data_IF_822206981005
#
_entry.id   IF_822206981005
#
_cell.length_a   1.000
_cell.length_b   1.000
_cell.length_c   1.000
_cell.angle_alpha   90.00
_cell.angle_beta   90.00
_cell.angle_gamma   90.00
#
_symmetry.space_group_name_H-M   'P 1'
#
loop_
_entity.id
_entity.type
_entity.pdbx_description
1 polymer ?
#
# COMPACT_ATOMS: atom_id res chain seq x y z
N UNK A 1 12.82 -21.07 31.68
CA UNK A 1 11.83 -22.38 32.57
C UNK A 1 10.42 -21.46 33.34
N UNK A 2 9.46 -22.19 32.76
CA UNK A 2 8.60 -21.54 33.29
C UNK A 2 7.95 -22.28 34.51
N UNK A 3 8.23 -21.60 35.72
CA UNK A 3 7.96 -22.38 36.82
C UNK A 3 6.11 -22.66 37.19
N UNK A 4 5.57 -22.11 36.63
CA UNK A 4 3.81 -22.51 36.85
C UNK A 4 3.71 -23.52 35.43
N UNK A 5 3.32 -24.80 35.20
CA UNK A 5 2.73 -25.30 34.32
C UNK A 5 1.78 -26.10 34.98
N UNK A 6 0.13 -25.90 34.69
CA UNK A 6 -0.71 -27.17 35.11
C UNK A 6 -0.05 -27.94 33.73
N UNK A 7 -0.48 -29.35 34.49
CA UNK A 7 0.53 -30.65 33.93
C UNK A 7 0.19 -31.42 32.55
N UNK A 8 -0.53 -30.31 31.86
CA UNK A 8 -1.20 -30.70 30.51
C UNK A 8 -0.40 -29.85 29.58
N UNK A 9 0.45 -28.73 29.36
CA UNK A 9 0.85 -28.03 28.25
C UNK A 9 2.42 -28.89 27.83
N UNK A 10 2.83 -29.31 27.07
CA UNK A 10 4.11 -30.15 26.31
C UNK A 10 5.43 -29.12 25.65
N UNK A 11 4.43 -27.88 25.08
CA UNK A 11 4.68 -27.59 24.11
C UNK A 11 5.69 -26.25 24.39
N UNK A 12 6.77 -26.52 23.76
CA UNK A 12 7.65 -25.17 24.07
C UNK A 12 7.76 -24.27 22.99
N UNK A 13 8.00 -23.29 23.69
CA UNK A 13 8.10 -21.69 22.49
C UNK A 13 8.95 -21.56 22.04
N UNK A 14 9.19 -21.17 20.83
CA UNK A 14 10.85 -20.83 20.24
C UNK A 14 11.49 -19.84 21.33
N UNK A 15 10.82 -18.64 21.49
CA UNK A 15 11.60 -17.96 22.28
C UNK A 15 10.82 -16.91 23.02
N UNK A 16 11.43 -16.02 24.12
CA UNK A 16 10.96 -15.73 25.60
C UNK A 16 11.17 -14.30 24.86
N UNK A 17 10.94 -13.19 24.65
CA UNK A 17 11.37 -11.83 24.47
C UNK A 17 11.04 -11.33 25.80
N UNK A 18 12.19 -10.21 26.92
CA UNK A 18 12.23 -9.64 27.99
C UNK A 18 12.25 -8.37 27.74
N UNK A 19 11.54 -7.22 27.65
CA UNK A 19 11.95 -5.80 27.46
C UNK A 19 11.44 -5.15 29.02
N UNK A 20 12.93 -4.85 29.52
CA UNK A 20 13.24 -4.06 30.62
C UNK A 20 13.31 -2.53 30.69
N UNK A 21 12.19 -1.72 31.12
CA UNK A 21 12.82 0.00 30.77
C UNK A 21 12.20 0.23 32.39
N UNK A 22 13.44 0.63 33.03
CA UNK A 22 13.32 1.19 34.32
C UNK A 22 12.76 0.49 35.00
N UNK A 23 11.21 0.19 35.79
CA UNK A 23 11.07 -0.98 37.08
C UNK A 23 9.21 -1.83 35.82
N UNK A 24 9.56 -1.41 34.66
CA UNK A 24 8.87 -2.06 33.88
C UNK A 24 9.36 -3.24 32.91
N UNK A 25 8.56 -4.23 33.15
CA UNK A 25 8.75 -6.01 32.51
C UNK A 25 7.71 -5.76 31.20
N UNK A 26 8.49 -6.02 30.16
CA UNK A 26 7.10 -6.51 29.23
C UNK A 26 7.52 -8.06 28.31
N UNK A 27 7.13 -9.08 28.41
CA UNK A 27 7.34 -10.27 27.72
C UNK A 27 6.25 -10.67 27.10
N UNK A 28 6.98 -11.65 25.93
CA UNK A 28 6.26 -11.85 24.59
C UNK A 28 6.72 -13.49 24.42
N UNK A 29 5.93 -14.39 24.05
CA UNK A 29 5.90 -15.60 23.78
C UNK A 29 6.63 -15.55 22.42
N UNK A 30 7.31 -16.33 21.84
CA UNK A 30 7.26 -16.52 20.10
C UNK A 30 7.30 -17.41 19.47
N UNK A 31 6.90 -17.98 18.82
CA UNK A 31 6.49 -18.72 17.80
C UNK A 31 6.67 -18.69 16.37
N UNK A 32 7.75 -19.61 15.48
CA UNK A 32 8.33 -18.82 14.39
C UNK A 32 7.81 -20.46 13.28
N UNK A 33 7.53 -20.49 12.18
CA UNK A 33 7.35 -21.17 11.05
C UNK A 33 8.23 -20.77 9.89
N UNK A 34 8.87 -21.61 9.30
CA UNK A 34 9.79 -21.23 7.74
C UNK A 34 9.60 -22.07 6.80
N UNK A 35 9.16 -21.95 5.97
CA UNK A 35 9.19 -22.73 4.83
C UNK A 35 8.01 -22.72 4.75
N UNK A 36 7.03 -24.27 3.92
CA UNK A 36 5.70 -24.36 4.35
C UNK A 36 5.12 -24.65 5.20
N UNK A 37 5.58 -25.01 6.54
CA UNK A 37 4.94 -24.80 7.54
C UNK A 37 4.11 -23.84 7.24
N UNK A 38 2.72 -24.04 8.17
CA UNK A 38 1.46 -23.03 8.22
C UNK A 38 1.20 -22.60 10.11
N UNK A 39 1.01 -21.77 10.51
CA UNK A 39 -0.10 -21.78 11.99
C UNK A 39 -0.84 -21.88 11.85
N UNK A 40 -0.75 -22.57 13.87
CA UNK A 40 -1.66 -23.71 14.08
C UNK A 40 -2.48 -22.86 15.03
N UNK A 41 -3.68 -22.33 14.64
CA UNK A 41 -4.92 -21.79 15.60
C UNK A 41 -4.71 -22.83 17.08
N UNK A 42 -4.71 -24.10 17.24
CA UNK A 42 -4.58 -24.82 18.57
C UNK A 42 -3.45 -24.41 19.41
N UNK A 43 -2.26 -24.54 18.31
CA UNK A 43 -0.70 -24.26 19.23
C UNK A 43 -0.56 -23.04 19.47
N UNK A 44 -0.91 -22.18 19.07
CA UNK A 44 -1.11 -20.37 19.20
C UNK A 44 -2.07 -20.49 20.85
N UNK A 45 -3.37 -21.43 20.71
CA UNK A 45 -4.48 -20.71 21.88
C UNK A 45 -4.06 -21.25 22.90
N UNK A 46 -2.75 -23.04 22.42
CA UNK A 46 -2.26 -23.32 24.16
C UNK A 46 -0.86 -22.17 25.09
N UNK A 47 -0.43 -21.39 23.90
CA UNK A 47 0.63 -20.52 24.17
C UNK A 47 -0.13 -19.09 24.91
N UNK A 48 -1.31 -18.74 24.42
CA UNK A 48 -1.89 -17.78 24.79
C UNK A 48 -2.10 -18.14 26.64
N UNK A 49 -3.07 -19.88 26.61
CA UNK A 49 -2.62 -20.06 27.79
C UNK A 49 -1.85 -20.24 28.63
N UNK A 50 -0.58 -20.54 27.98
CA UNK A 50 0.75 -20.56 29.00
C UNK A 50 0.66 -19.10 29.33
N UNK A 51 1.04 -18.09 28.08
CA UNK A 51 1.02 -16.86 28.72
C UNK A 51 0.40 -15.70 29.73
N UNK A 52 -0.93 -16.48 29.85
CA UNK A 52 -1.68 -16.04 30.78
C UNK A 52 -1.07 -16.86 32.19
N UNK A 53 -0.90 -17.80 32.06
CA UNK A 53 -0.84 -18.69 33.38
C UNK A 53 0.67 -18.11 34.02
N UNK A 54 1.56 -17.51 33.20
CA UNK A 54 2.75 -17.25 33.84
C UNK A 54 3.07 -15.56 33.96
N UNK A 55 2.04 -14.88 33.71
CA UNK A 55 2.29 -13.56 33.60
C UNK A 55 3.19 -12.89 32.41
N UNK A 56 2.88 -13.18 31.00
CA UNK A 56 3.76 -12.67 29.99
C UNK A 56 2.22 -12.04 28.84
N UNK A 57 3.07 -10.88 28.48
CA UNK A 57 1.92 -10.04 27.57
C UNK A 57 1.57 -10.48 26.88
N UNK A 58 2.03 -11.17 25.75
CA UNK A 58 1.69 -11.40 24.58
C UNK A 58 2.04 -12.91 23.68
N UNK A 59 1.51 -12.64 22.61
CA UNK A 59 2.44 -13.56 21.68
C UNK A 59 2.42 -12.99 20.27
N UNK A 60 3.77 -13.49 19.79
CA UNK A 60 4.40 -13.15 18.57
C UNK A 60 4.69 -14.43 17.67
N UNK A 61 3.82 -14.24 16.80
CA UNK A 61 3.88 -15.42 15.69
C UNK A 61 4.53 -14.83 14.90
N UNK A 62 5.47 -15.53 13.44
CA UNK A 62 6.47 -14.96 12.77
C UNK A 62 6.49 -16.50 11.79
N UNK A 63 5.71 -16.03 10.49
CA UNK A 63 5.67 -16.91 9.26
C UNK A 63 6.27 -16.04 7.55
N UNK A 64 5.78 -16.99 6.51
CA UNK A 64 5.77 -16.67 5.65
C UNK A 64 4.16 -15.93 5.38
N UNK A 65 3.40 -15.97 5.99
CA UNK A 65 1.84 -15.83 5.72
C UNK A 65 2.69 -13.92 5.99
N UNK A 66 1.44 -12.85 4.99
CA UNK A 66 1.88 -11.72 5.74
C UNK A 66 0.49 -10.93 6.10
N UNK A 67 -0.12 -10.17 7.41
CA UNK A 67 -0.66 -9.73 7.46
C UNK A 67 -0.62 -8.21 7.68
N UNK A 68 -1.82 -7.56 7.36
CA UNK A 68 -1.95 -6.28 6.89
C UNK A 68 -1.94 -5.23 8.13
N UNK A 69 -1.99 -5.96 9.46
CA UNK A 69 -0.54 -5.25 10.43
C UNK A 69 -0.44 -6.15 11.32
N UNK A 70 0.08 -5.81 12.47
CA UNK A 70 0.53 -6.60 13.30
C UNK A 70 -0.43 -6.97 13.93
N UNK A 71 -1.20 -6.44 14.66
CA UNK A 71 -2.81 -7.09 15.07
C UNK A 71 -3.51 -8.12 14.59
N UNK A 72 -3.51 -7.80 12.89
CA UNK A 72 -4.37 -8.51 11.94
C UNK A 72 -4.16 -10.24 11.80
N UNK A 73 -3.84 -10.83 12.41
CA UNK A 73 -3.11 -12.22 12.41
C UNK A 73 -3.85 -12.97 11.06
N UNK A 74 -2.81 -13.88 10.52
CA UNK A 74 -3.62 -14.12 9.38
C UNK A 74 -4.36 -15.49 9.14
N UNK A 75 -4.25 -15.70 10.45
CA UNK A 75 -5.30 -17.21 10.60
C UNK A 75 -6.70 -16.83 11.10
N UNK A 76 -7.91 -16.77 10.19
CA UNK A 76 -8.94 -16.33 10.89
C UNK A 76 -9.55 -16.50 12.68
N UNK A 77 -9.43 -18.35 13.15
CA UNK A 77 -9.09 -18.46 14.02
C UNK A 77 -8.92 -17.72 15.63
N UNK A 78 -7.41 -17.47 15.01
CA UNK A 78 -7.06 -16.90 15.93
C UNK A 78 -6.94 -14.93 16.04
N UNK A 79 -8.20 -14.32 15.16
CA UNK A 79 -8.10 -13.44 14.93
C UNK A 79 -9.73 -13.22 15.49
N UNK A 80 -10.38 -14.53 15.62
CA UNK A 80 -11.57 -14.70 16.71
C UNK A 80 -11.72 -15.02 18.01
N UNK A 81 -10.86 -15.39 17.84
CA UNK A 81 -10.48 -15.90 19.52
C UNK A 81 -11.22 -15.17 20.79
N UNK A 82 -11.73 -15.34 21.92
CA UNK A 82 -11.93 -14.66 22.97
C UNK A 82 -11.14 -14.74 23.89
N UNK A 83 -9.67 -14.92 23.84
CA UNK A 83 -8.56 -14.23 24.69
C UNK A 83 -8.34 -13.18 24.99
N UNK A 84 -8.21 -12.73 26.34
CA UNK A 84 -7.18 -11.63 26.52
C UNK A 84 -5.93 -11.36 26.62
N UNK A 85 -5.28 -12.25 25.93
CA UNK A 85 -3.66 -12.18 25.76
C UNK A 85 -3.63 -11.81 24.54
N UNK A 86 -3.17 -10.54 23.67
CA UNK A 86 -3.27 -10.39 22.56
C UNK A 86 -1.96 -11.21 21.72
N UNK A 87 -2.38 -11.81 20.79
CA UNK A 87 -1.46 -12.02 19.24
C UNK A 87 -0.89 -11.19 18.36
N UNK A 88 0.07 -11.26 18.05
CA UNK A 88 0.56 -10.33 17.14
C UNK A 88 1.32 -10.77 16.16
N UNK A 89 1.51 -10.67 14.76
CA UNK A 89 1.90 -11.03 13.48
C UNK A 89 3.27 -10.51 12.63
N UNK A 90 4.02 -10.98 12.03
CA UNK A 90 4.76 -10.48 11.39
C UNK A 90 5.39 -11.54 10.45
N UNK A 91 5.66 -10.83 9.01
CA UNK A 91 6.02 -12.39 8.18
C UNK A 91 7.22 -11.97 7.98
N UNK A 92 8.32 -12.74 7.87
CA UNK A 92 10.12 -13.49 7.95
C UNK A 92 10.17 -12.03 6.52
N UNK A 93 9.32 -11.82 5.70
CA UNK A 93 9.91 -11.09 4.69
C UNK A 93 9.90 -9.54 5.13
N UNK A 94 8.97 -8.88 6.69
CA UNK A 94 8.92 -7.85 6.84
C UNK A 94 10.48 -7.71 7.71
N UNK A 95 10.54 -8.56 8.18
CA UNK A 95 11.83 -9.11 9.34
C UNK A 95 13.11 -8.65 8.21
N UNK A 96 13.16 -9.51 7.14
CA UNK A 96 14.08 -8.98 6.25
C UNK A 96 13.94 -7.48 5.88
N UNK A 97 13.39 -7.11 5.31
CA UNK A 97 12.92 -5.91 4.53
C UNK A 97 13.70 -4.76 5.89
N UNK A 98 12.86 -4.98 6.88
CA UNK A 98 13.30 -3.55 8.41
C UNK A 98 15.02 -3.81 8.37
N UNK A 99 15.39 -5.49 8.21
CA UNK A 99 17.12 -5.35 8.41
C UNK A 99 17.71 -4.79 7.39
N UNK A 100 16.84 -5.07 6.21
CA UNK A 100 17.72 -3.99 5.08
C UNK A 100 17.56 -2.45 5.20
N UNK A 101 16.56 -1.90 5.22
CA UNK A 101 16.20 -0.75 6.12
C UNK A 101 17.21 -0.33 6.74
N UNK A 102 17.10 -0.64 7.69
CA UNK A 102 18.00 0.12 8.85
C UNK A 102 19.56 -0.08 8.44
N UNK A 103 20.09 -1.15 7.62
CA UNK A 103 21.20 -0.85 7.31
C UNK A 103 21.67 -0.16 6.22
N UNK A 104 20.66 0.18 5.12
CA UNK A 104 21.23 1.28 3.78
C UNK A 104 20.83 2.21 4.54
N UNK A 105 20.05 2.53 5.26
CA UNK A 105 19.87 4.35 5.85
C UNK A 105 20.86 4.46 7.18
N UNK A 106 21.66 3.44 7.56
CA UNK A 106 22.69 3.39 8.33
C UNK A 106 22.28 3.76 9.66
N UNK A 107 20.78 3.50 10.09
CA UNK A 107 20.14 3.78 11.28
C UNK A 107 20.66 2.89 12.37
N UNK A 108 21.71 1.88 12.40
CA UNK A 108 22.52 1.27 13.83
C UNK A 108 23.44 2.27 13.94
N UNK A 109 23.92 2.67 15.23
CA UNK A 109 25.44 3.06 15.58
C UNK A 109 26.11 2.29 16.23
N UNK A 110 25.37 0.96 16.55
CA UNK A 110 26.64 0.41 17.32
C UNK A 110 26.43 -1.06 16.31
N UNK A 111 28.36 -1.24 15.88
CA UNK A 111 29.00 -1.72 15.07
C UNK A 111 28.74 -2.98 15.31
N UNK A 112 29.02 -3.26 16.79
CA UNK A 112 28.39 -5.24 16.77
C UNK A 112 27.30 -5.66 16.46
N UNK A 113 25.71 -4.17 17.15
CA UNK A 113 24.37 -4.87 16.50
C UNK A 113 24.88 -4.88 14.92
N UNK A 114 25.43 -4.03 14.21
CA UNK A 114 25.26 -3.80 12.71
C UNK A 114 25.71 -5.04 12.38
N UNK A 115 27.08 -5.59 13.06
CA UNK A 115 27.53 -7.01 12.55
C UNK A 115 26.56 -7.93 12.57
N UNK A 116 26.01 -7.90 13.66
CA UNK A 116 25.04 -8.96 13.97
C UNK A 116 23.62 -9.12 12.88
N UNK A 117 22.97 -7.45 12.63
CA UNK A 117 22.21 -7.46 11.58
C UNK A 117 22.35 -7.98 10.53
N UNK A 118 23.67 -7.81 9.54
CA UNK A 118 23.54 -8.11 8.48
C UNK A 118 23.83 -9.37 8.38
N UNK A 119 24.34 -10.34 9.54
CA UNK A 119 24.47 -11.73 9.76
C UNK A 119 23.32 -12.02 9.49
N UNK A 120 22.05 -11.87 10.26
CA UNK A 120 20.86 -12.41 10.62
C UNK A 120 20.55 -12.38 8.93
N UNK A 121 20.48 -10.77 8.33
CA UNK A 121 20.29 -10.61 6.93
C UNK A 121 20.84 -11.63 6.28
N UNK A 122 21.96 -12.07 6.04
CA UNK A 122 22.37 -12.53 4.68
C UNK A 122 22.08 -14.60 5.54
N UNK A 123 21.46 -14.92 6.73
CA UNK A 123 21.64 -15.76 7.25
C UNK A 123 19.41 -15.99 6.50
N UNK A 124 19.14 -15.04 6.48
CA UNK A 124 17.60 -14.88 6.17
C UNK A 124 17.09 -15.11 4.43
N UNK A 125 18.66 -14.13 4.04
CA UNK A 125 18.35 -14.65 2.59
C UNK A 125 18.91 -15.69 2.08
N UNK A 126 19.18 -16.56 2.42
CA UNK A 126 20.21 -18.31 2.03
C UNK A 126 18.60 -18.97 1.83
N UNK A 127 18.94 -19.60 0.74
CA UNK A 127 17.34 -20.27 0.01
C UNK A 127 17.57 -21.63 1.57
N UNK A 128 17.92 -21.65 2.12
CA UNK A 128 18.16 -22.61 3.11
C UNK A 128 17.07 -22.49 4.69
N UNK A 129 16.85 -20.78 4.96
CA UNK A 129 16.35 -20.31 5.80
C UNK A 129 14.82 -20.41 5.06
N UNK A 130 14.58 -20.83 4.35
CA UNK A 130 13.02 -21.12 3.19
C UNK A 130 12.43 -19.90 3.70
N UNK A 131 12.59 -18.41 3.69
CA UNK A 131 11.44 -17.78 3.38
C UNK A 131 11.45 -17.07 2.08
N UNK A 132 10.20 -16.92 1.82
CA UNK A 132 9.41 -16.57 1.08
C UNK A 132 8.42 -15.49 0.77
N UNK A 133 7.89 -14.65 -0.29
CA UNK A 133 7.09 -13.46 -0.36
C UNK A 133 6.14 -14.54 -0.73
N UNK A 134 4.90 -14.01 -1.19
CA UNK A 134 3.53 -14.34 -1.73
C UNK A 134 4.03 -14.49 -3.20
N UNK A 135 4.19 -16.13 -3.47
CA UNK A 135 4.64 -16.70 -4.23
C UNK A 135 3.01 -16.84 -5.43
N UNK A 136 1.58 -17.30 -4.90
CA UNK A 136 0.55 -17.56 -5.40
C UNK A 136 -0.53 -17.31 -4.94
N UNK A 137 -1.10 -16.62 -6.04
CA UNK A 137 -3.23 -16.54 -5.62
C UNK A 137 -3.54 -18.47 -5.46
N UNK A 138 -5.12 -17.98 -4.57
CA UNK A 138 -5.38 -19.65 -4.00
C UNK A 138 -5.71 -20.16 -5.26
N UNK A 139 -6.31 -21.26 -5.08
CA UNK A 139 -6.94 -22.14 -6.69
C UNK A 139 -8.48 -21.54 -6.75
N UNK A 140 -9.43 -20.57 -5.74
CA UNK A 140 -10.92 -20.10 -5.92
C UNK A 140 -10.09 -18.78 -6.87
N UNK A 141 -8.67 -17.94 -7.41
CA UNK A 141 -8.79 -17.51 -8.10
C UNK A 141 -9.12 -17.48 -9.77
N UNK A 142 -8.74 -18.71 -10.25
CA UNK A 142 -9.28 -19.24 -11.21
C UNK A 142 -10.57 -19.32 -11.49
N UNK A 143 -11.33 -19.91 -10.30
CA UNK A 143 -12.92 -20.53 -10.42
C UNK A 143 -13.61 -19.11 -10.29
N UNK A 144 -13.37 -18.16 -9.96
CA UNK A 144 -13.73 -16.49 -9.79
C UNK A 144 -13.50 -15.81 -10.65
N UNK A 145 -12.26 -16.15 -11.72
CA UNK A 145 -12.18 -15.15 -12.61
C UNK A 145 -13.21 -16.13 -14.01
N UNK A 146 -12.97 -17.37 -14.04
CA UNK A 146 -13.99 -17.88 -14.82
C UNK A 146 -15.23 -17.62 -14.27
N UNK A 147 -16.00 -17.37 -13.33
CA UNK A 147 -17.14 -16.90 -13.15
C UNK A 147 -17.49 -15.50 -13.65
N UNK A 148 -16.47 -14.59 -13.33
CA UNK A 148 -17.02 -13.22 -14.61
C UNK A 148 -17.13 -13.54 -15.37
N UNK A 149 -15.64 -14.37 -16.07
CA UNK A 149 -15.60 -14.28 -17.40
C UNK A 149 -17.01 -14.61 -18.74
N UNK A 150 -17.81 -15.61 -17.54
CA UNK A 150 -19.17 -15.97 -18.32
C UNK A 150 -20.13 -15.35 -17.88
N UNK A 151 -20.01 -14.33 -17.63
CA UNK A 151 -21.37 -13.28 -16.66
C UNK A 151 -21.98 -13.77 -15.26
N UNK A 152 -21.30 -14.67 -14.88
CA UNK A 152 -21.89 -14.88 -13.35
C UNK A 152 -21.96 -13.67 -12.49
N UNK A 153 -22.86 -13.76 -11.56
CA UNK A 153 -22.66 -12.67 -10.40
C UNK A 153 -21.82 -13.46 -9.24
N UNK A 154 -21.06 -12.95 -8.68
CA UNK A 154 -20.45 -13.66 -6.96
C UNK A 154 -21.49 -13.29 -6.34
N UNK A 155 -21.78 -13.98 -5.49
CA UNK A 155 -22.67 -14.39 -4.21
C UNK A 155 -21.94 -13.69 -2.87
N UNK A 156 -23.42 -13.03 -2.05
CA UNK A 156 -22.79 -11.64 -1.42
C UNK A 156 -21.84 -12.04 0.24
N UNK A 157 -22.18 -13.78 -0.12
CA UNK A 157 -21.52 -14.68 1.13
C UNK A 157 -20.14 -15.50 0.45
N UNK A 158 -19.82 -15.43 -0.77
CA UNK A 158 -18.92 -16.79 -0.93
C UNK A 158 -18.27 -16.71 -0.74
N UNK A 159 -17.89 -18.27 -0.05
CA UNK A 159 -16.33 -18.28 0.40
C UNK A 159 -15.43 -17.80 -0.12
N UNK A 160 -15.79 -18.36 -1.40
CA UNK A 160 -14.71 -18.24 -2.31
C UNK A 160 -13.67 -17.04 -2.77
N UNK A 161 -14.67 -16.43 -2.93
CA UNK A 161 -14.29 -14.68 -2.98
C UNK A 161 -13.91 -14.03 -1.60
N UNK A 162 -14.06 -14.93 -0.65
CA UNK A 162 -13.37 -14.28 0.65
C UNK A 162 -12.00 -14.60 0.93
N UNK A 163 -11.95 -15.90 0.42
CA UNK A 163 -10.05 -16.54 0.31
C UNK A 163 -9.49 -16.11 -0.79
N UNK A 164 -10.05 -15.10 -1.80
CA UNK A 164 -8.98 -14.70 -2.48
C UNK A 164 -8.86 -13.21 -2.02
N UNK A 165 -9.76 -12.28 -1.35
CA UNK A 165 -9.49 -11.09 -0.40
C UNK A 165 -8.43 -11.46 0.67
N UNK A 166 -8.31 -12.53 1.12
CA UNK A 166 -7.42 -12.75 2.05
C UNK A 166 -5.86 -12.45 1.27
N UNK A 167 -6.18 -13.60 0.04
CA UNK A 167 -4.99 -13.64 -0.30
C UNK A 167 -4.49 -12.21 -1.09
N UNK A 168 -5.20 -11.41 -1.25
CA UNK A 168 -4.94 -10.02 -2.11
C UNK A 168 -4.36 -9.37 -1.20
N UNK A 169 -4.50 -9.77 0.31
CA UNK A 169 -4.35 -8.71 1.41
C UNK A 169 -3.20 -9.18 1.89
N UNK A 170 -2.09 -10.47 1.40
CA UNK A 170 -0.84 -11.17 1.23
C UNK A 170 -0.06 -10.79 0.12
N UNK A 171 -0.80 -10.27 -0.57
CA UNK A 171 -0.53 -10.03 -1.80
C UNK A 171 -0.06 -8.33 -1.66
N UNK A 172 -0.97 -7.48 -1.23
CA UNK A 172 -0.53 -5.91 -1.18
C UNK A 172 0.25 -5.72 -0.47
N UNK A 173 0.58 -6.24 0.81
CA UNK A 173 1.68 -6.25 1.63
C UNK A 173 2.82 -6.90 1.40
N UNK A 174 2.96 -7.96 0.69
CA UNK A 174 4.18 -8.31 0.39
C UNK A 174 4.92 -7.08 -0.97
N UNK A 175 3.83 -6.85 -1.31
CA UNK A 175 4.41 -5.84 -2.73
C UNK A 175 4.24 -4.14 -2.27
N UNK A 176 4.01 -3.96 -1.22
CA UNK A 176 4.78 -2.89 -0.12
C UNK A 176 6.26 -3.14 0.28
N UNK A 177 6.37 -4.59 0.45
CA UNK A 177 7.69 -4.49 0.98
C UNK A 177 8.92 -5.06 0.08
N UNK A 178 8.23 -5.14 -0.96
CA UNK A 178 8.90 -5.41 -2.54
C UNK A 178 9.15 -3.71 -2.98
N UNK A 179 8.72 -2.63 -3.24
CA UNK A 179 8.43 -1.49 -3.17
C UNK A 179 9.73 -1.07 -2.25
N UNK A 180 9.31 -1.14 -1.09
CA UNK A 180 10.51 -0.49 0.27
C UNK A 180 11.41 -0.72 0.01
N UNK A 181 11.97 -1.90 -0.44
CA UNK A 181 13.10 -2.79 -0.95
C UNK A 181 14.12 -2.01 -2.06
N UNK A 182 13.48 -1.97 -3.15
CA UNK A 182 13.30 -1.21 -4.26
C UNK A 182 13.51 -0.13 -4.32
N UNK A 183 12.82 0.99 -3.18
CA UNK A 183 12.97 2.39 -2.56
C UNK A 183 14.05 2.78 -1.65
N UNK A 184 14.33 1.97 -1.03
CA UNK A 184 15.02 2.35 0.25
C UNK A 184 14.67 2.70 1.19
N UNK A 185 13.09 2.82 1.11
CA UNK A 185 12.31 3.75 1.81
C UNK A 185 11.00 3.25 2.79
N UNK A 186 10.58 3.16 3.65
CA UNK A 186 9.08 2.92 4.17
C UNK A 186 8.22 3.03 3.37
N UNK A 187 7.55 2.02 2.47
CA UNK A 187 6.10 1.66 1.16
C UNK A 187 5.65 1.12 2.46
N UNK A 188 3.67 1.69 2.31
CA UNK A 188 3.12 1.15 2.88
C UNK A 188 2.22 1.15 2.24
N UNK A 189 0.42 0.03 2.70
CA UNK A 189 -0.73 0.20 2.03
C UNK A 189 -1.26 1.30 2.95
N UNK A 190 -2.28 2.19 1.83
CA UNK A 190 -2.94 3.15 2.31
C UNK A 190 -4.25 2.69 2.61
N UNK A 191 -4.56 3.01 4.06
CA UNK A 191 -5.74 2.36 4.56
C UNK A 191 -6.78 3.61 4.90
N UNK A 192 -8.06 3.58 5.26
CA UNK A 192 -8.89 4.38 5.65
C UNK A 192 -8.75 4.21 6.83
N UNK A 193 -9.16 5.31 7.94
CA UNK A 193 -9.53 5.33 9.26
C UNK A 193 -10.64 3.97 9.65
N UNK A 194 -11.43 3.75 8.75
CA UNK A 194 -12.53 2.97 9.06
C UNK A 194 -11.75 1.35 9.15
N UNK A 195 -11.17 1.10 8.31
CA UNK A 195 -10.59 0.17 7.79
C UNK A 195 -9.44 -0.83 8.29
N UNK A 196 -8.68 0.22 9.30
CA UNK A 196 -7.46 0.24 10.32
C UNK A 196 -8.01 -0.05 11.74
N UNK A 197 -9.10 0.39 11.77
CA UNK A 197 -9.93 0.20 13.32
C UNK A 197 -11.04 -0.43 13.26
N UNK A 198 -11.45 -1.39 11.92
CA UNK A 198 -12.07 -2.60 11.46
C UNK A 198 -11.88 -3.61 10.25
N UNK A 199 -10.65 -4.75 10.77
CA UNK A 199 -10.54 -5.64 9.45
C UNK A 199 -11.68 -6.21 9.00
N UNK A 200 -12.94 -6.54 9.89
CA UNK A 200 -13.81 -6.99 9.10
C UNK A 200 -14.72 -6.07 8.48
N UNK A 201 -14.75 -5.02 8.38
CA UNK A 201 -15.39 -4.25 7.82
C UNK A 201 -14.91 -3.92 6.31
N UNK A 202 -13.18 -3.74 6.74
CA UNK A 202 -12.07 -3.57 5.44
C UNK A 202 -13.03 -4.96 4.78
N UNK A 203 -12.97 -6.17 4.75
CA UNK A 203 -12.96 -7.33 4.02
C UNK A 203 -14.74 -6.94 3.17
N UNK A 204 -15.66 -6.57 4.36
CA UNK A 204 -16.66 -6.58 3.74
C UNK A 204 -16.74 -5.54 2.51
N UNK A 205 -16.04 -4.89 2.81
CA UNK A 205 -16.07 -3.50 1.71
C UNK A 205 -15.49 -3.87 0.39
N UNK A 206 -14.63 -4.57 0.30
CA UNK A 206 -14.01 -4.66 -0.45
C UNK A 206 -14.62 -6.27 -1.22
N UNK A 207 -15.16 -6.97 -0.36
CA UNK A 207 -15.71 -7.99 -1.33
C UNK A 207 -17.07 -7.04 -2.20
N UNK A 208 -17.58 -6.30 -1.35
CA UNK A 208 -18.82 -5.47 -2.17
C UNK A 208 -17.61 -5.17 -3.70
N UNK A 209 -17.42 -4.39 -3.68
CA UNK A 209 -15.66 -4.15 -4.68
C UNK A 209 -15.88 -4.67 -5.66
N UNK A 210 -15.44 -5.68 -4.98
CA UNK A 210 -14.95 -7.15 -6.08
C UNK A 210 -16.48 -7.70 -6.92
N UNK A 211 -17.21 -7.69 -5.82
CA UNK A 211 -19.44 -8.29 -6.74
C UNK A 211 -19.64 -6.88 -7.14
N UNK A 212 -19.26 -5.95 -7.13
CA UNK A 212 -20.09 -5.23 -7.95
C UNK A 212 -19.10 -4.37 -9.12
N UNK A 213 -18.20 -4.13 -8.72
CA UNK A 213 -17.60 -4.19 -10.23
C UNK A 213 -16.44 -5.02 -10.54
N UNK A 214 -16.14 -5.51 -10.10
CA UNK A 214 -15.17 -6.95 -10.55
C UNK A 214 -13.70 -6.69 -10.54
N UNK A 215 -13.01 -5.96 -9.33
CA UNK A 215 -11.73 -5.45 -9.07
C UNK A 215 -11.31 -5.51 -7.83
N UNK A 216 -10.32 -6.18 -7.63
CA UNK A 216 -9.47 -5.91 -6.33
C UNK A 216 -8.68 -4.45 -6.63
N UNK A 217 -8.36 -3.72 -5.43
CA UNK A 217 -7.79 -2.82 -5.35
C UNK A 217 -6.77 -2.73 -4.08
N UNK A 218 -6.17 -1.55 -4.37
CA UNK A 218 -5.31 -1.66 -3.55
C UNK A 218 -4.49 -0.31 -3.09
N UNK A 219 -4.20 0.67 -2.60
CA UNK A 219 -3.46 2.13 -2.10
C UNK A 219 -2.15 1.71 -1.57
N UNK A 220 -1.08 2.13 -2.31
CA UNK A 220 0.52 2.32 -1.53
C UNK A 220 1.17 3.45 -1.29
N UNK A 221 1.49 3.80 0.03
CA UNK A 221 1.87 5.26 0.05
C UNK A 221 3.47 5.01 -0.11
N UNK A 222 3.84 6.02 -0.88
CA UNK A 222 5.58 5.77 -0.47
C UNK A 222 5.28 7.39 -0.44
N UNK A 223 6.55 7.56 0.53
CA UNK A 223 7.22 8.82 1.31
C UNK A 223 7.66 9.83 0.24
N UNK A 224 7.10 10.98 0.56
CA UNK A 224 7.76 12.42 -0.49
C UNK A 224 7.02 11.99 -1.87
N UNK A 225 6.27 11.48 -2.36
CA UNK A 225 5.80 11.32 -3.59
C UNK A 225 4.45 12.06 -3.82
N UNK A 226 4.31 12.41 -5.22
CA UNK A 226 3.38 13.36 -5.22
C UNK A 226 1.65 12.76 -5.03
N UNK A 227 1.45 11.78 -4.86
CA UNK A 227 0.38 10.72 -4.91
C UNK A 227 0.73 9.38 -4.33
N UNK A 228 -0.23 8.57 -3.66
CA UNK A 228 -0.11 7.33 -3.59
C UNK A 228 -0.64 6.61 -4.69
N UNK A 229 0.15 5.65 -4.88
CA UNK A 229 -0.11 4.55 -6.14
C UNK A 229 -1.32 4.06 -5.99
N UNK A 230 -2.07 3.83 -6.91
CA UNK A 230 -3.26 3.21 -6.86
C UNK A 230 -3.04 2.17 -7.70
N UNK A 231 -3.27 0.65 -7.57
CA UNK A 231 -3.52 -0.54 -8.17
C UNK A 231 -4.57 -1.33 -8.29
N UNK A 232 -5.02 -1.56 -9.17
CA UNK A 232 -6.51 -1.83 -9.63
C UNK A 232 -6.12 -3.20 -10.52
N UNK A 233 -6.56 -4.15 -10.01
CA UNK A 233 -6.78 -6.11 -10.76
C UNK A 233 -8.33 -5.89 -10.87
N UNK A 234 -8.62 -6.00 -12.48
CA UNK A 234 -9.95 -5.66 -13.06
C UNK A 234 -10.29 -7.35 -13.86
N UNK A 235 -11.03 -8.31 -13.09
CA UNK A 235 -11.32 -9.58 -13.47
C UNK A 235 -12.35 -9.85 -14.97
N UNK A 236 -12.88 -8.53 -15.40
CA UNK A 236 -13.09 -8.18 -16.23
C UNK A 236 -12.60 -7.82 -17.75
N UNK A 237 -11.72 -6.86 -17.87
CA UNK A 237 -10.69 -6.90 -18.78
C UNK A 237 -9.67 -7.65 -18.42
N UNK A 238 -9.12 -8.47 -17.33
CA UNK A 238 -8.29 -9.16 -17.08
C UNK A 238 -6.87 -7.65 -17.44
N UNK A 239 -6.88 -6.98 -16.89
CA UNK A 239 -5.73 -6.43 -16.83
C UNK A 239 -5.50 -5.69 -15.38
N UNK A 240 -4.37 -5.08 -14.99
CA UNK A 240 -3.73 -4.85 -13.45
C UNK A 240 -3.78 -3.30 -14.38
N UNK A 241 -4.45 -2.63 -13.61
CA UNK A 241 -3.94 -0.69 -13.99
C UNK A 241 -3.29 -0.28 -12.49
N UNK A 242 -2.14 0.45 -12.85
CA UNK A 242 -1.38 1.10 -12.19
C UNK A 242 -1.29 2.66 -12.08
N UNK A 243 -1.55 3.45 -11.20
CA UNK A 243 -1.57 4.88 -11.18
C UNK A 243 -1.35 5.51 -10.31
N UNK A 244 -1.37 7.38 -10.73
CA UNK A 244 -1.49 7.77 -9.56
C UNK A 244 -2.38 9.13 -9.90
N UNK A 245 -2.76 9.85 -9.38
CA UNK A 245 -4.12 11.11 -9.11
C UNK A 245 -3.65 12.31 -8.69
N UNK A 246 -3.07 13.34 -9.79
CA UNK A 246 -2.86 14.51 -8.97
C UNK A 246 -3.57 15.75 -9.49
N UNK A 247 -3.44 16.91 -8.91
CA UNK A 247 -3.56 17.52 -8.83
C UNK A 247 -3.54 18.56 -9.91
N UNK A 248 -3.98 18.94 -11.02
CA UNK A 248 -3.49 20.16 -11.92
C UNK A 248 -3.33 21.48 -11.33
N UNK A 249 -2.34 21.87 -11.95
CA UNK A 249 -1.48 22.92 -11.55
C UNK A 249 -2.72 24.50 -11.62
N UNK A 250 -2.54 25.37 -10.52
CA UNK A 250 -4.10 26.45 -10.57
C UNK A 250 -3.82 27.91 -11.24
N UNK A 251 -2.48 28.06 -11.43
CA UNK A 251 -1.99 29.03 -12.07
C UNK A 251 -1.80 28.83 -13.68
N UNK A 252 -2.20 27.65 -14.02
CA UNK A 252 -2.83 27.46 -15.36
C UNK A 252 -3.92 27.63 -15.68
N UNK A 253 -4.21 28.59 -16.94
CA UNK A 253 -5.27 28.95 -17.36
C UNK A 253 -6.97 27.81 -18.20
N UNK A 254 -5.67 27.26 -18.97
CA UNK A 254 -6.25 26.39 -19.86
C UNK A 254 -5.54 24.53 -19.95
N UNK A 255 -6.54 23.50 -20.47
CA UNK A 255 -6.53 22.27 -20.08
C UNK A 255 -5.21 22.12 -20.81
N UNK A 256 -5.08 22.63 -22.06
CA UNK A 256 -3.17 22.43 -22.49
C UNK A 256 -2.13 22.81 -22.08
N UNK A 257 -2.28 23.79 -21.33
CA UNK A 257 -1.45 24.18 -20.40
C UNK A 257 -0.99 23.60 -19.31
N UNK A 258 -2.04 23.05 -18.56
CA UNK A 258 -2.04 22.23 -17.41
C UNK A 258 -1.79 20.33 -18.07
N UNK A 259 -1.86 20.04 -19.16
CA UNK A 259 -1.53 18.85 -19.56
C UNK A 259 0.13 18.69 -20.15
N UNK A 260 0.04 20.18 -20.58
CA UNK A 260 1.63 20.07 -20.89
C UNK A 260 2.58 19.93 -19.49
N UNK A 261 2.06 20.97 -18.66
CA UNK A 261 2.99 20.46 -17.48
C UNK A 261 2.77 19.25 -16.85
N UNK A 262 2.00 18.42 -16.69
CA UNK A 262 2.10 17.15 -16.85
C UNK A 262 2.74 16.18 -17.49
N UNK A 263 2.95 16.85 -19.08
CA UNK A 263 3.56 15.71 -20.18
C UNK A 263 5.08 15.76 -20.04
N UNK A 264 5.41 16.70 -19.12
CA UNK A 264 6.91 17.40 -19.13
C UNK A 264 7.48 16.58 -18.15
N UNK A 265 6.47 15.81 -17.37
CA UNK A 265 7.10 14.79 -15.57
C UNK A 265 7.38 13.46 -16.67
N UNK A 266 6.34 13.15 -17.53
CA UNK A 266 6.37 11.75 -18.01
C UNK A 266 7.83 11.89 -18.92
N UNK A 267 8.89 11.25 -18.61
CA UNK A 267 9.86 10.95 -19.53
C UNK A 267 10.23 10.30 -20.03
N UNK A 268 9.52 8.77 -19.81
CA UNK A 268 9.58 7.91 -20.63
C UNK A 268 8.88 7.86 -22.11
N UNK A 269 9.73 7.81 -23.23
CA UNK A 269 9.14 8.24 -24.68
C UNK A 269 7.79 7.23 -25.07
N UNK A 270 8.59 5.89 -24.75
CA UNK A 270 7.41 4.73 -25.27
C UNK A 270 7.11 4.02 -24.11
N UNK A 271 6.10 3.81 -23.81
CA UNK A 271 5.52 2.99 -22.75
C UNK A 271 4.15 2.68 -22.83
N UNK A 272 4.03 1.65 -24.01
CA UNK A 272 2.31 0.86 -23.87
C UNK A 272 1.69 0.98 -23.16
N UNK A 273 0.33 1.44 -23.36
CA UNK A 273 -0.62 1.25 -22.25
C UNK A 273 -0.45 2.44 -21.05
N UNK A 274 0.08 3.39 -21.22
CA UNK A 274 0.57 4.47 -20.57
C UNK A 274 -0.88 5.71 -20.98
N UNK A 275 -1.72 5.57 -19.92
CA UNK A 275 -2.98 6.99 -20.35
C UNK A 275 -3.11 7.70 -19.38
N UNK A 276 -3.19 8.89 -19.62
CA UNK A 276 -4.19 9.83 -19.03
C UNK A 276 -5.45 10.39 -19.02
N UNK A 277 -5.99 10.12 -18.07
CA UNK A 277 -7.43 10.42 -17.62
C UNK A 277 -7.61 11.76 -17.01
N UNK A 278 -8.30 12.83 -18.09
CA UNK A 278 -8.71 13.95 -17.77
C UNK A 278 -10.11 14.13 -16.81
N UNK A 279 -9.76 15.07 -15.47
CA UNK A 279 -10.78 14.88 -14.38
C UNK A 279 -11.02 16.58 -14.65
N UNK A 280 -12.68 16.09 -14.94
CA UNK A 280 -13.49 17.60 -15.34
C UNK A 280 -14.32 18.04 -14.00
N UNK A 281 -14.77 19.37 -14.15
CA UNK A 281 -15.43 19.78 -13.13
C UNK A 281 -16.88 19.34 -13.12
N UNK A 282 -17.82 19.11 -12.30
CA UNK A 282 -19.23 19.67 -11.80
C UNK A 282 -19.11 17.25 -12.28
N UNK A 283 -20.47 17.59 -12.81
CA UNK A 283 -20.50 16.44 -12.81
C UNK A 283 -20.30 15.72 -14.61
N UNK A 284 -19.34 16.42 -15.11
CA UNK A 284 -18.70 15.80 -16.40
C UNK A 284 -17.71 15.19 -15.68
N UNK A 285 -18.41 13.88 -17.01
CA UNK A 285 -17.27 12.30 -17.43
C UNK A 285 -15.69 12.79 -17.45
N UNK A 286 -15.08 11.91 -16.82
CA UNK A 286 -13.36 12.08 -17.42
C UNK A 286 -13.45 11.65 -19.03
N UNK A 287 -12.57 12.54 -19.46
CA UNK A 287 -11.83 11.84 -21.02
C UNK A 287 -10.53 11.15 -20.13
N UNK A 288 -10.49 9.83 -21.43
CA UNK A 288 -8.80 9.37 -21.32
C UNK A 288 -8.56 9.14 -22.85
N UNK A 289 -6.97 9.33 -22.94
CA UNK A 289 -6.13 9.67 -23.77
C UNK A 289 -4.30 8.66 -23.61
N UNK A 290 -4.17 7.83 -24.41
CA UNK A 290 -2.71 7.69 -24.45
C UNK A 290 -1.94 8.46 -24.71
N UNK A 291 -0.83 8.00 -23.55
CA UNK A 291 0.46 9.62 -23.52
C UNK A 291 1.02 9.78 -24.77
N UNK A 292 0.93 8.85 -25.70
CA UNK A 292 1.59 8.92 -27.09
C UNK A 292 1.16 9.79 -28.27
N UNK A 293 -0.28 9.00 -27.94
CA UNK A 293 -1.32 10.39 -29.01
C UNK A 293 -1.78 11.78 -28.16
N UNK A 294 -1.86 12.31 -26.87
CA UNK A 294 -1.65 13.21 -26.76
C UNK A 294 0.10 14.05 -26.47
N UNK A 295 1.00 13.51 -27.03
CA UNK A 295 2.20 14.28 -27.30
C UNK A 295 2.12 14.59 -28.90
N UNK A 296 1.58 13.53 -29.59
CA UNK A 296 1.57 14.23 -31.16
C UNK A 296 0.53 15.16 -31.52
N UNK A 297 -0.56 15.08 -30.55
CA UNK A 297 -1.66 16.14 -30.76
C UNK A 297 -1.95 16.32 -29.29
N UNK A 298 -1.65 17.54 -29.26
CA UNK A 298 -2.17 18.05 -27.64
C UNK A 298 -4.03 18.47 -27.54
N UNK A 299 -4.17 18.99 -28.93
CA UNK A 299 -5.43 19.30 -28.87
C UNK A 299 -6.73 18.55 -28.79
N UNK A 300 -6.72 16.91 -29.25
CA UNK A 300 -7.50 15.97 -28.63
C UNK A 300 -7.90 16.13 -27.04
N UNK A 301 -7.23 16.10 -26.28
CA UNK A 301 -7.26 16.52 -24.67
C UNK A 301 -8.57 17.16 -24.42
N UNK A 302 -9.18 17.91 -25.23
CA UNK A 302 -10.00 18.84 -24.71
C UNK A 302 -11.66 19.06 -25.81
N UNK A 303 -11.46 17.91 -26.69
CA UNK A 303 -12.55 17.56 -27.51
C UNK A 303 -13.67 17.12 -26.98
N UNK A 304 -14.84 17.78 -27.35
CA UNK A 304 -16.48 17.77 -26.72
C UNK A 304 -16.40 18.43 -25.03
N UNK A 305 -15.10 18.94 -24.72
CA UNK A 305 -14.78 19.93 -23.42
C UNK A 305 -13.98 21.52 -23.37
N UNK A 306 -14.53 21.86 -24.46
CA UNK A 306 -13.51 23.42 -24.79
C UNK A 306 -13.75 24.12 -24.03
N UNK A 307 -14.99 24.32 -23.25
CA UNK A 307 -15.30 25.07 -22.41
C UNK A 307 -15.47 24.53 -20.95
N UNK A 308 -14.68 24.01 -20.57
CA UNK A 308 -14.33 23.18 -19.37
C UNK A 308 -12.44 22.90 -19.14
N UNK A 309 -12.18 23.33 -18.55
CA UNK A 309 -10.96 23.13 -17.84
C UNK A 309 -10.69 22.34 -16.45
N UNK A 310 -9.90 21.33 -16.60
CA UNK A 310 -9.43 20.16 -16.33
C UNK A 310 -8.82 20.33 -14.82
N UNK A 311 -9.30 19.75 -13.52
CA UNK A 311 -9.04 20.25 -12.32
C UNK A 311 -7.61 18.79 -11.57
N UNK A 312 -7.54 18.15 -12.52
CA UNK A 312 -6.63 16.96 -12.21
C UNK A 312 -6.58 15.79 -13.10
N UNK A 313 -5.24 15.13 -13.13
CA UNK A 313 -5.03 14.05 -13.93
C UNK A 313 -5.28 12.52 -12.87
N UNK A 314 -5.32 11.83 -13.84
CA UNK A 314 -5.11 10.10 -13.27
C UNK A 314 -4.05 9.44 -14.46
N UNK A 315 -2.85 9.40 -14.20
CA UNK A 315 -1.74 8.54 -14.62
C UNK A 315 -1.54 7.56 -14.43
N UNK A 316 -1.63 6.47 -15.60
CA UNK A 316 -1.90 5.33 -15.17
C UNK A 316 -1.54 4.39 -16.34
N UNK A 317 -0.93 3.06 -15.96
CA UNK A 317 -0.21 2.42 -16.98
C UNK A 317 -1.62 1.24 -17.04
N UNK A 318 -1.89 0.58 -18.13
CA UNK A 318 -2.70 -0.45 -18.00
C UNK A 318 -2.12 -1.50 -18.46
N UNK A 319 -2.00 -2.19 -17.95
CA UNK A 319 -1.08 -4.00 -18.53
C UNK A 319 -2.24 -5.10 -18.91
N UNK A 320 -2.76 -5.26 -20.04
CA UNK A 320 -3.35 -6.47 -20.16
C UNK A 320 -2.81 -8.06 -20.05
N UNK A 321 -3.32 -8.46 -19.53
CA UNK A 321 -2.52 -9.76 -18.93
C UNK A 321 -3.03 -10.91 -19.63
N UNK A 322 -4.24 -11.14 -20.33
CA UNK A 322 -4.96 -12.02 -20.73
C UNK A 322 -5.58 -13.08 -20.05
N UNK A 323 -4.40 -14.33 -20.73
CA UNK A 323 -4.94 -15.65 -19.87
C UNK A 323 -3.74 -15.72 -18.65
N UNK A 324 -2.94 -14.92 -18.78
CA UNK A 324 -1.63 -14.73 -17.62
C UNK A 324 -2.58 -14.31 -16.31
N UNK A 325 -3.45 -13.45 -16.68
CA UNK A 325 -4.45 -13.26 -15.50
C UNK A 325 -4.78 -13.70 -14.32
N UNK A 326 -5.31 -14.89 -15.17
CA UNK A 326 -6.32 -16.06 -14.05
C UNK A 326 -5.14 -16.76 -13.52
N UNK A 327 -4.05 -17.03 -13.69
CA UNK A 327 -3.05 -18.15 -13.95
C UNK A 327 -1.98 -17.77 -12.04
N UNK A 328 -2.47 -18.77 -11.14
CA UNK A 328 -2.41 -17.91 -9.94
C UNK A 328 -0.86 -17.43 -9.27
N UNK A 329 0.38 -18.30 -10.01
CA UNK A 329 1.25 -17.74 -10.15
C UNK A 329 2.15 -16.30 -10.66
N UNK A 330 1.38 -16.89 -12.22
CA UNK A 330 1.67 -15.68 -13.05
C UNK A 330 0.78 -14.48 -12.75
N UNK A 331 0.22 -14.40 -12.20
CA UNK A 331 -0.77 -12.93 -12.31
C UNK A 331 0.05 -12.27 -10.55
N UNK A 332 0.75 -13.19 -9.72
CA UNK A 332 1.65 -12.79 -9.00
C UNK A 332 2.76 -11.40 -9.27
N UNK A 333 3.49 -12.70 -10.31
CA UNK A 333 4.71 -12.49 -10.61
C UNK A 333 4.36 -10.84 -11.58
N UNK A 334 3.60 -11.03 -12.20
CA UNK A 334 2.66 -9.81 -13.17
C UNK A 334 2.84 -8.48 -12.56
N UNK A 335 2.17 -8.50 -11.74
CA UNK A 335 1.82 -7.62 -10.30
C UNK A 335 3.37 -6.80 -9.89
N UNK A 336 3.84 -7.39 -9.69
CA UNK A 336 5.25 -7.54 -8.81
C UNK A 336 6.48 -7.15 -9.74
N UNK A 337 6.06 -7.22 -11.27
CA UNK A 337 6.45 -6.20 -12.15
C UNK A 337 6.10 -4.97 -12.46
N UNK A 338 4.74 -5.14 -12.76
CA UNK A 338 4.10 -3.25 -13.63
C UNK A 338 4.00 -3.09 -12.49
N UNK A 339 3.94 -2.79 -11.57
CA UNK A 339 3.51 -1.79 -10.41
C UNK A 339 5.18 -1.01 -10.07
N UNK A 340 6.54 -2.28 -9.82
CA UNK A 340 7.85 -1.39 -9.86
C UNK A 340 8.19 -0.41 -10.98
N UNK A 341 7.42 -1.05 -12.29
CA UNK A 341 8.00 -0.77 -13.35
C UNK A 341 6.92 0.80 -13.83
N UNK A 342 5.86 1.05 -13.33
CA UNK A 342 5.40 2.18 -13.16
C UNK A 342 5.46 3.45 -12.43
N UNK A 343 6.09 2.97 -11.36
CA UNK A 343 6.89 3.88 -10.17
C UNK A 343 8.17 4.54 -10.51
N UNK A 344 8.68 3.50 -11.06
CA UNK A 344 10.11 3.60 -10.97
C UNK A 344 10.29 5.02 -12.87
N UNK A 345 9.17 4.39 -13.78
CA UNK A 345 9.40 5.18 -15.41
C UNK A 345 8.54 6.49 -14.87
N UNK A 346 7.25 5.93 -14.15
CA UNK A 346 6.46 7.44 -13.90
C UNK A 346 6.36 7.95 -13.00
N UNK A 347 5.72 7.42 -12.04
CA UNK A 347 5.55 7.70 -10.58
C UNK A 347 6.60 8.32 -9.38
N UNK A 348 7.97 8.19 -9.23
CA UNK A 348 8.95 8.63 -8.96
C UNK A 348 9.25 10.29 -10.02
N UNK A 349 8.79 10.57 -11.01
CA UNK A 349 9.05 11.56 -11.39
C UNK A 349 7.93 12.55 -11.25
N UNK A 350 6.62 12.01 -11.23
CA UNK A 350 5.91 13.28 -10.74
C UNK A 350 5.59 14.31 -9.47
N UNK A 351 5.45 15.37 -9.81
CA UNK A 351 5.69 16.34 -8.86
C UNK A 351 4.22 16.95 -8.31
N UNK A 352 3.86 17.29 -7.13
CA UNK A 352 2.69 18.14 -6.79
C UNK A 352 3.14 19.50 -7.18
N UNK A 353 1.85 19.73 -7.89
CA UNK A 353 1.53 21.78 -7.99
C UNK A 353 1.85 22.06 -6.62
N UNK A 354 2.56 23.14 -6.21
CA UNK A 354 2.42 24.13 -4.79
C UNK A 354 2.42 25.29 -5.18
N UNK A 355 1.10 25.85 -4.60
CA UNK A 355 1.35 27.59 -4.89
C UNK A 355 2.60 28.37 -4.40
N UNK A 356 3.09 29.44 -5.47
CA UNK A 356 4.16 29.91 -4.63
C UNK A 356 3.89 30.55 -3.74
N UNK A 357 4.94 31.12 -2.96
CA UNK A 357 4.74 31.31 -1.67
C UNK A 357 4.25 32.83 -2.21
N UNK A 358 3.25 33.96 -1.03
CA UNK A 358 3.47 35.10 -1.43
C UNK A 358 4.22 35.80 -1.20
N UNK A 359 4.50 36.84 -1.99
CA UNK A 359 5.96 37.84 -2.15
C UNK A 359 5.14 39.31 -0.98
N UNK A 360 5.66 39.40 -0.83
CA UNK A 360 5.61 40.78 0.07
C UNK A 360 5.43 42.04 -1.33
N UNK A 361 4.68 42.27 -1.93
CA UNK A 361 4.47 43.33 -2.85
C UNK A 361 5.12 44.41 -2.68
N UNK A 362 6.07 45.31 -4.09
CA UNK A 362 6.62 46.22 -4.01
C UNK A 362 6.25 47.52 -3.74
N UNK A 363 4.70 47.60 -3.66
CA UNK A 363 4.19 48.95 -3.53
C UNK A 363 3.57 49.01 -1.91
N UNK A 364 3.91 47.57 -0.83
CA UNK A 364 3.94 48.16 0.44
C UNK A 364 5.07 46.93 0.92
N UNK A 365 6.34 47.45 1.06
CA UNK A 365 7.40 46.32 1.23
C UNK A 365 7.95 46.83 3.07
N UNK A 366 7.28 47.80 3.67
CA UNK A 366 7.18 47.71 4.97
C UNK A 366 6.27 47.32 5.88
N UNK A 367 6.16 47.44 7.34
CA UNK A 367 5.29 47.46 8.59
C UNK A 367 4.79 48.76 8.68
N UNK A 368 5.29 49.75 7.96
CA UNK A 368 4.79 51.23 8.04
C UNK A 368 3.88 51.47 6.54
N UNK A 369 3.92 50.50 5.48
CA UNK A 369 2.91 50.78 4.46
C UNK A 369 1.42 49.62 4.71
N UNK A 370 1.52 49.17 5.59
CA UNK A 370 0.59 48.44 6.53
C UNK A 370 -0.11 48.27 7.54
N UNK A 371 -0.02 49.95 7.66
CA UNK A 371 -0.42 50.38 9.28
C UNK A 371 -1.52 50.88 9.15
N UNK A 372 -2.50 50.60 10.57
CA UNK A 372 -3.79 51.08 10.59
C UNK A 372 -3.87 52.36 9.88
N UNK A 373 -3.29 53.50 9.66
CA UNK A 373 -3.38 54.76 9.21
C UNK A 373 -3.31 54.62 7.31
N UNK A 374 -2.28 53.84 6.91
CA UNK A 374 -1.85 53.46 5.92
C UNK A 374 -3.02 52.78 5.25
N UNK A 375 -3.65 51.89 5.89
CA UNK A 375 -4.75 51.33 5.51
C UNK A 375 -5.99 51.84 5.17
N UNK A 376 -6.03 53.38 6.23
CA UNK A 376 -7.21 54.00 6.22
C UNK A 376 -6.99 55.08 5.25
N UNK A 377 -5.59 55.49 4.90
CA UNK A 377 -5.40 56.53 3.75
C UNK A 377 -5.43 55.81 2.22
N UNK A 378 -5.22 54.80 2.05
CA UNK A 378 -5.44 53.92 0.72
C UNK A 378 -6.92 53.72 0.58
N UNK A 379 -7.81 53.54 1.91
CA UNK A 379 -9.09 53.16 1.95
C UNK A 379 -9.81 54.47 1.57
N UNK A 380 -9.78 55.85 1.27
CA UNK A 380 -10.27 56.94 1.34
C UNK A 380 -9.57 57.60 0.44
N UNK A 381 -8.90 57.09 -0.57
CA UNK A 381 -7.95 57.15 -2.00
C UNK A 381 -8.88 56.08 -2.76
N UNK A 382 -9.80 55.25 -2.01
CA UNK A 382 -10.37 54.40 -3.41
C UNK A 382 -12.18 55.03 -4.00
N UNK A 383 -11.59 55.30 -5.36
CA UNK A 383 -12.85 55.82 -6.18
C UNK A 383 -12.69 54.40 -6.57
N UNK A 384 -14.17 53.67 -6.42
CA UNK A 384 -15.09 52.83 -6.73
C UNK A 384 -15.22 52.66 -8.65
#
# INVERSE_FOLDING_TARGET
MFKNQSKTIKDRPDGLIVLKVGTREWKALVETKVGNNTLDAEQIERYRALAKENGVDCVITISNQFATTPTAHPVEEVRKSRSKIPVYHWSWMHVVTTAELLISNEQVEDKDQLLLLNELRRFLNHESAGIQGFLRMPKEWGDLNKLVSSGGVIPARSPEAQIVVDAWHQETRDLSLILSRLVETSVSEKLSRKHINDPAQRKKDELLMLREHHQLQCTLDVPDTAAPIEVTADLKRRCVDVGMTIRAPEDKKSTKARLNWLLRQIKVDNMDGLYIRLLWPGASEPTQHLVSELREDIDICQEGKDHLVTHGFHVFLSKRLGGRFTQQANFISDLEEVVPLFYGEVGANLSVWKKAAPRIKHDKPTAEDVSLDAIAEDAEDFEG
#
